data_IF_013690192273
#
_entry.id   IF_013690192273
#
_cell.length_a   1.000
_cell.length_b   1.000
_cell.length_c   1.000
_cell.angle_alpha   90.00
_cell.angle_beta   90.00
_cell.angle_gamma   90.00
#
_symmetry.space_group_name_H-M   'P 1'
#
loop_
_entity.id
_entity.type
_entity.pdbx_description
1 polymer ?
#
# COMPACT_ATOMS: atom_id res chain seq x y z
N UNK A 1 6.22 -16.69 -10.92
CA UNK A 1 5.69 -15.01 -10.77
C UNK A 1 5.31 -15.19 -8.95
N UNK A 2 4.23 -15.72 -8.48
CA UNK A 2 4.00 -15.44 -7.39
C UNK A 2 4.58 -15.98 -5.89
N UNK A 3 5.18 -16.80 -6.32
CA UNK A 3 6.39 -16.88 -4.93
C UNK A 3 7.57 -16.01 -4.89
N UNK A 4 7.72 -14.95 -5.60
CA UNK A 4 8.65 -14.13 -5.77
C UNK A 4 7.93 -13.11 -5.00
N UNK A 5 6.45 -12.37 -5.13
CA UNK A 5 5.95 -11.78 -4.90
C UNK A 5 5.71 -11.64 -3.72
N UNK A 6 5.21 -12.83 -3.04
CA UNK A 6 5.17 -13.22 -1.43
C UNK A 6 6.75 -12.96 -1.29
N UNK A 7 7.82 -13.30 -1.77
CA UNK A 7 9.27 -12.82 -1.27
C UNK A 7 9.67 -11.48 -0.83
N UNK A 8 9.04 -10.78 -2.00
CA UNK A 8 9.61 -9.58 -2.09
C UNK A 8 8.46 -8.59 -1.08
N UNK A 9 7.26 -9.15 -0.92
CA UNK A 9 6.30 -8.53 0.49
C UNK A 9 7.03 -8.99 1.89
N UNK A 10 7.45 -10.45 1.94
CA UNK A 10 8.34 -10.60 3.08
C UNK A 10 9.21 -9.57 3.33
N UNK A 11 10.19 -9.84 2.34
CA UNK A 11 11.48 -8.86 2.45
C UNK A 11 10.81 -7.34 2.73
N UNK A 12 10.00 -6.87 1.90
CA UNK A 12 9.52 -5.23 2.78
C UNK A 12 9.30 -5.40 3.51
N UNK A 13 8.56 -6.14 4.30
CA UNK A 13 8.38 -6.26 6.21
C UNK A 13 9.02 -6.90 6.85
N UNK A 14 10.21 -7.76 6.44
CA UNK A 14 11.51 -7.68 7.03
C UNK A 14 12.34 -6.46 7.00
N UNK A 15 12.71 -5.81 5.93
CA UNK A 15 13.13 -4.42 6.09
C UNK A 15 12.43 -3.12 6.90
N UNK A 16 11.18 -3.10 7.33
CA UNK A 16 10.31 -2.29 7.49
C UNK A 16 10.78 -2.26 9.44
N UNK A 17 11.09 -3.63 9.77
CA UNK A 17 11.17 -3.90 11.34
C UNK A 17 12.56 -3.33 11.80
N UNK A 18 13.29 -2.53 11.27
CA UNK A 18 14.62 -2.21 11.91
C UNK A 18 14.97 -0.62 11.89
N UNK A 19 14.08 -0.26 12.02
CA UNK A 19 14.31 1.59 11.94
C UNK A 19 14.39 2.16 13.41
N UNK A 20 15.07 2.71 14.04
CA UNK A 20 14.69 3.32 15.19
C UNK A 20 14.54 4.87 14.10
N UNK A 21 13.43 5.30 15.57
CA UNK A 21 12.70 6.61 15.57
C UNK A 21 13.95 7.60 15.90
N UNK A 22 13.99 8.59 14.78
CA UNK A 22 14.82 9.70 14.83
C UNK A 22 13.89 10.89 13.73
N UNK A 23 13.90 11.80 14.21
CA UNK A 23 13.60 13.08 14.05
C UNK A 23 12.05 13.74 13.82
N UNK A 24 11.41 15.01 14.33
CA UNK A 24 10.79 15.66 14.97
C UNK A 24 9.83 16.67 14.23
N UNK A 25 9.92 16.65 12.56
CA UNK A 25 9.14 16.92 11.80
C UNK A 25 8.38 16.92 11.17
N UNK A 26 7.18 16.58 12.00
CA UNK A 26 6.34 16.50 11.30
C UNK A 26 5.43 17.15 10.99
N UNK A 27 5.49 17.05 9.36
CA UNK A 27 4.91 17.47 8.52
C UNK A 27 3.59 17.10 8.60
N UNK A 28 2.41 17.46 8.45
CA UNK A 28 0.75 17.22 8.54
C UNK A 28 0.57 16.19 7.91
N UNK A 29 0.54 14.98 7.82
CA UNK A 29 1.13 13.83 7.24
C UNK A 29 -0.45 13.42 7.26
N UNK A 30 -0.51 13.15 5.52
CA UNK A 30 -2.32 13.09 5.25
C UNK A 30 -2.03 11.48 5.75
N UNK A 31 -3.83 11.39 6.34
CA UNK A 31 -3.81 10.39 7.20
C UNK A 31 -4.00 9.16 6.82
N UNK A 32 -2.89 8.13 5.97
CA UNK A 32 -3.23 7.16 5.29
C UNK A 32 -4.71 5.84 6.75
N UNK A 33 -4.59 6.12 7.40
CA UNK A 33 -5.81 5.60 8.17
C UNK A 33 -7.26 6.04 7.43
N UNK A 34 -7.44 6.92 6.69
CA UNK A 34 -8.46 7.21 6.97
C UNK A 34 -8.79 7.07 4.77
N UNK A 35 -8.06 6.23 4.49
CA UNK A 35 -7.92 5.68 3.18
C UNK A 35 -8.65 3.74 3.48
N UNK A 36 -7.92 3.42 4.56
CA UNK A 36 -7.75 2.22 4.76
C UNK A 36 -9.53 1.37 5.36
N UNK A 37 -9.56 0.95 4.31
CA UNK A 37 -11.38 0.18 5.08
C UNK A 37 -10.90 -0.41 6.68
N UNK A 38 -12.10 -0.29 7.15
CA UNK A 38 -12.40 -0.62 9.09
C UNK A 38 -12.30 -1.84 9.02
N UNK A 39 -13.12 -2.71 8.08
CA UNK A 39 -12.83 -4.20 7.63
C UNK A 39 -12.23 -5.05 6.79
N UNK A 40 -10.88 -4.19 6.72
CA UNK A 40 -9.85 -5.04 5.55
C UNK A 40 -9.23 -5.90 6.73
N UNK A 41 -9.01 -7.30 6.15
CA UNK A 41 -8.23 -8.31 7.21
C UNK A 41 -6.61 -8.23 7.32
N UNK A 42 -5.66 -7.66 6.64
CA UNK A 42 -4.60 -7.20 6.35
C UNK A 42 -4.11 -5.66 5.95
N UNK A 43 -3.49 -5.22 6.57
CA UNK A 43 -2.96 -3.96 5.61
C UNK A 43 -1.58 -3.78 5.87
N UNK A 44 -0.89 -3.35 5.24
CA UNK A 44 0.92 -3.39 5.26
C UNK A 44 0.23 -1.69 5.01
N UNK A 45 0.54 -0.82 5.45
CA UNK A 45 0.88 0.80 5.19
C UNK A 45 1.85 1.39 5.32
N UNK A 46 2.50 2.58 4.75
CA UNK A 46 3.36 3.47 4.50
C UNK A 46 2.80 4.74 4.95
N UNK A 47 3.55 5.53 6.15
CA UNK A 47 3.29 6.88 5.87
C UNK A 47 3.92 7.94 5.12
N UNK A 48 5.09 7.82 4.93
CA UNK A 48 5.61 8.82 4.11
C UNK A 48 7.14 7.75 3.69
N UNK A 49 6.62 7.68 1.79
CA UNK A 49 7.42 6.01 1.41
C UNK A 49 8.46 7.04 0.85
N UNK A 50 8.70 8.64 0.73
CA UNK A 50 9.85 9.28 0.05
C UNK A 50 10.93 9.26 1.18
N UNK A 51 10.78 9.74 2.84
CA UNK A 51 11.20 9.65 4.02
C UNK A 51 11.89 7.97 4.04
N UNK A 52 10.89 7.07 4.51
CA UNK A 52 11.49 5.46 4.37
C UNK A 52 12.36 5.10 3.18
N UNK A 53 12.37 5.53 2.17
CA UNK A 53 13.16 5.43 1.08
C UNK A 53 14.39 5.97 1.42
N UNK A 54 14.51 6.57 1.60
CA UNK A 54 15.81 8.04 1.62
C UNK A 54 16.89 7.05 2.94
N UNK A 55 15.73 7.06 4.12
CA UNK A 55 16.50 6.10 4.88
C UNK A 55 16.58 4.96 5.21
N UNK A 56 16.31 4.30 4.52
CA UNK A 56 16.60 2.82 4.21
C UNK A 56 17.49 2.83 3.08
N UNK A 57 18.32 3.56 1.92
CA UNK A 57 18.89 3.76 1.33
C UNK A 57 20.59 4.37 2.14
N UNK A 58 20.07 4.96 3.17
CA UNK A 58 21.40 5.37 3.98
C UNK A 58 21.82 4.05 5.07
N UNK A 59 20.92 3.43 5.44
CA UNK A 59 21.05 2.59 6.39
C UNK A 59 21.74 1.10 5.45
N UNK A 60 21.71 1.25 4.34
CA UNK A 60 22.18 -0.12 3.42
C UNK A 60 23.37 0.57 2.56
N UNK A 61 23.97 1.84 2.63
CA UNK A 61 25.20 2.63 2.60
C UNK A 61 25.82 2.43 3.73
N UNK A 62 25.19 2.86 4.82
CA UNK A 62 26.36 2.70 6.05
C UNK A 62 26.34 0.98 6.84
N UNK A 63 25.73 0.24 6.28
CA UNK A 63 25.41 -0.94 6.67
C UNK A 63 26.58 -1.95 5.45
N UNK A 64 26.60 -1.42 4.14
CA UNK A 64 27.91 -1.57 3.29
C UNK A 64 26.90 -3.38 2.45
N UNK A 65 26.04 -3.57 3.10
CA UNK A 65 25.05 -4.72 2.89
C UNK A 65 24.86 -4.56 1.37
N UNK A 66 25.54 -5.62 0.60
CA UNK A 66 24.93 -5.76 -0.82
C UNK A 66 23.54 -6.54 -1.15
N UNK A 67 22.64 -5.34 -1.24
CA UNK A 67 21.71 -5.19 -1.77
C UNK A 67 21.62 -5.39 -3.24
N UNK A 68 20.55 -6.02 -3.55
CA UNK A 68 20.45 -6.08 -5.19
C UNK A 68 19.63 -4.72 -5.45
N UNK A 69 18.71 -3.92 -4.40
CA UNK A 69 17.70 -3.35 -5.08
C UNK A 69 18.04 -2.17 -3.62
N UNK A 70 17.62 -1.01 -4.11
CA UNK A 70 18.11 0.23 -3.34
C UNK A 70 16.06 0.85 -2.58
N UNK A 71 15.82 0.99 -2.02
CA UNK A 71 14.26 1.18 -1.50
C UNK A 71 13.90 2.49 -2.21
N UNK A 72 13.94 3.13 -2.87
CA UNK A 72 13.97 4.28 -4.29
C UNK A 72 13.86 3.62 -5.31
N UNK A 73 14.63 2.53 -5.50
CA UNK A 73 14.43 1.66 -6.96
C UNK A 73 13.46 0.88 -6.73
N UNK A 74 13.04 0.37 -5.51
CA UNK A 74 11.69 -0.41 -5.43
C UNK A 74 10.54 0.33 -5.56
N UNK A 75 10.33 1.81 -5.04
CA UNK A 75 8.89 2.34 -5.00
C UNK A 75 9.16 2.94 -6.38
N UNK A 76 9.86 3.22 -7.32
CA UNK A 76 9.88 3.72 -8.81
C UNK A 76 9.75 2.79 -9.78
N UNK A 77 10.31 1.37 -9.21
CA UNK A 77 9.80 -0.14 -10.23
C UNK A 77 7.94 -0.31 -9.84
N UNK A 78 7.67 -0.54 -8.66
CA UNK A 78 6.66 -0.20 -8.73
C UNK A 78 5.43 0.39 -9.14
N UNK A 79 5.58 1.60 -8.93
CA UNK A 79 4.75 2.84 -9.45
C UNK A 79 4.90 2.49 -11.21
N UNK A 80 6.06 2.32 -11.90
CA UNK A 80 6.16 2.09 -13.52
C UNK A 80 5.54 0.69 -13.85
N UNK A 81 5.36 -0.13 -12.76
CA UNK A 81 4.92 -1.59 -12.73
C UNK A 81 3.43 -1.22 -13.10
N UNK A 82 3.04 0.00 -12.24
CA UNK A 82 1.18 0.51 -12.11
C UNK A 82 1.11 1.26 -13.09
N UNK A 83 1.89 1.69 -14.25
CA UNK A 83 1.39 2.38 -15.30
C UNK A 83 1.84 3.82 -14.98
N UNK A 84 1.97 4.01 -13.63
CA UNK A 84 1.79 5.53 -12.70
C UNK A 84 3.43 6.03 -12.97
N UNK A 85 3.47 7.19 -13.84
CA UNK A 85 4.99 7.55 -14.40
C UNK A 85 4.96 9.17 -13.33
N UNK A 86 3.48 9.86 -13.52
CA UNK A 86 3.13 11.22 -12.66
C UNK A 86 2.17 11.00 -11.54
N UNK A 87 2.01 12.69 -11.17
CA UNK A 87 1.31 13.04 -10.02
C UNK A 87 0.98 12.43 -8.98
N UNK A 88 1.87 11.48 -8.73
CA UNK A 88 2.17 10.69 -7.08
C UNK A 88 2.93 12.00 -6.19
N UNK A 89 1.89 12.02 -4.91
CA UNK A 89 2.63 12.77 -3.85
C UNK A 89 3.58 11.98 -3.06
N UNK A 90 4.50 12.47 -3.10
CA UNK A 90 6.14 11.83 -2.74
C UNK A 90 6.09 11.93 -1.37
N UNK A 91 5.44 13.01 -0.61
CA UNK A 91 5.17 12.66 0.89
C UNK A 91 3.62 12.12 1.72
N UNK A 92 3.09 11.39 0.49
CA UNK A 92 1.87 10.49 1.05
C UNK A 92 1.81 9.45 1.39
N UNK A 93 1.29 8.86 2.12
CA UNK A 93 0.90 7.54 2.33
C UNK A 93 0.48 6.61 1.19
N UNK A 94 1.23 5.15 1.56
CA UNK A 94 0.77 4.23 1.10
C UNK A 94 0.13 2.94 1.39
N UNK A 95 -1.06 2.64 0.91
CA UNK A 95 -1.16 1.09 2.14
C UNK A 95 -1.58 -0.27 0.65
N UNK A 96 -1.43 -1.50 1.08
CA UNK A 96 -1.61 -2.13 0.26
C UNK A 96 -2.24 -3.31 1.16
N UNK A 97 -3.61 -3.05 0.42
CA UNK A 97 -5.06 -3.89 1.53
C UNK A 97 -5.35 -5.26 1.32
N UNK A 98 -5.76 -6.46 2.06
CA UNK A 98 -6.05 -7.48 1.80
C UNK A 98 -7.33 -7.47 2.38
N UNK A 99 -8.49 -7.30 1.34
CA UNK A 99 -9.76 -7.46 2.07
C UNK A 99 -10.59 -8.78 2.24
N UNK A 100 -10.35 -9.74 1.52
CA UNK A 100 -10.77 -10.96 2.04
C UNK A 100 -10.00 -12.21 2.93
N UNK A 101 -10.54 -12.95 3.49
CA UNK A 101 -10.20 -13.53 4.40
C UNK A 101 -9.21 -14.29 3.87
N UNK A 102 -9.53 -15.47 2.29
CA UNK A 102 -7.85 -15.71 1.74
C UNK A 102 -7.39 -15.06 1.53
N UNK A 103 -6.27 -15.03 1.14
CA UNK A 103 -5.18 -14.35 0.60
C UNK A 103 -4.87 -14.62 -1.02
N UNK A 104 -6.05 -13.63 -1.55
CA UNK A 104 -6.12 -14.07 -3.25
C UNK A 104 -5.85 -12.86 -3.80
N UNK A 105 -4.97 -12.72 -5.39
CA UNK A 105 -4.33 -11.32 -5.80
C UNK A 105 -5.63 -10.76 -6.36
N UNK A 106 -6.35 -11.01 -6.79
CA UNK A 106 -8.12 -10.19 -6.81
C UNK A 106 -8.42 -9.61 -5.48
N UNK A 107 -8.62 -10.33 -4.78
CA UNK A 107 -8.20 -9.61 -3.27
C UNK A 107 -7.70 -8.14 -2.79
N UNK A 108 -6.59 -8.05 -3.63
CA UNK A 108 -5.51 -6.81 -2.85
C UNK A 108 -6.12 -5.50 -3.49
N UNK A 109 -6.07 -4.59 -2.63
CA UNK A 109 -6.36 -3.30 -3.17
C UNK A 109 -5.21 -2.50 -2.98
N UNK A 110 -4.49 -1.61 -3.43
CA UNK A 110 -2.95 -0.69 -3.82
C UNK A 110 -4.09 0.96 -3.39
N UNK A 111 -3.60 1.37 -2.60
CA UNK A 111 -3.70 3.12 -1.87
C UNK A 111 -2.67 3.30 -2.14
N UNK A 112 -2.94 4.33 -3.57
CA UNK A 112 -1.84 5.31 -3.47
C UNK A 112 -1.86 6.98 -3.48
N UNK A 113 -0.94 7.95 -2.58
CA UNK A 113 -1.22 9.02 -2.20
C UNK A 113 -1.43 9.59 -3.52
N UNK A 114 -1.91 10.80 -4.13
CA UNK A 114 -2.54 12.01 -5.19
C UNK A 114 -1.68 12.93 -5.04
N UNK A 115 -0.83 13.47 -5.33
CA UNK A 115 -0.19 14.93 -5.61
C UNK A 115 -1.02 15.78 -6.90
N UNK A 116 -0.76 15.35 -8.53
CA UNK A 116 -1.96 16.07 -9.03
C UNK A 116 -2.86 15.01 -9.54
N UNK A 117 -4.27 15.20 -9.95
CA UNK A 117 -5.06 14.44 -10.23
C UNK A 117 -5.02 14.26 -11.71
N UNK A 118 -5.04 15.72 -12.37
CA UNK A 118 -4.74 15.38 -13.97
C UNK A 118 -3.59 14.82 -14.57
N UNK A 119 -2.76 14.64 -13.94
CA UNK A 119 -1.46 13.79 -14.26
C UNK A 119 -1.64 12.64 -14.22
N UNK A 120 -2.58 12.14 -12.59
CA UNK A 120 -2.79 11.08 -12.48
C UNK A 120 -3.79 10.01 -13.51
N UNK A 121 -5.08 11.04 -13.74
CA UNK A 121 -5.61 10.37 -15.02
C UNK A 121 -5.11 10.51 -15.86
N UNK A 122 -3.78 11.37 -16.87
CA UNK A 122 -3.44 11.33 -18.26
C UNK A 122 -2.65 9.58 -17.91
N UNK A 123 -2.04 8.79 -16.64
CA UNK A 123 -1.39 7.92 -16.63
C UNK A 123 -2.39 6.91 -17.45
N UNK A 124 -3.82 6.75 -16.78
CA UNK A 124 -4.69 6.13 -17.30
C UNK A 124 -5.59 6.18 -19.15
N UNK A 125 -5.07 6.92 -19.26
CA UNK A 125 -5.93 7.77 -20.56
C UNK A 125 -7.56 8.04 -20.19
N UNK A 126 -7.55 8.36 -18.93
CA UNK A 126 -9.12 8.80 -18.43
C UNK A 126 -9.10 10.51 -18.42
N UNK A 127 -10.26 10.66 -17.38
CA UNK A 127 -10.39 12.45 -17.46
C UNK A 127 -10.86 12.42 -15.89
N UNK A 128 -10.60 13.50 -15.24
CA UNK A 128 -10.75 13.81 -14.11
C UNK A 128 -12.12 13.27 -13.58
N UNK A 129 -13.08 14.07 -14.64
CA UNK A 129 -14.14 13.43 -14.45
C UNK A 129 -14.44 12.16 -13.98
N UNK A 130 -14.05 11.15 -14.71
CA UNK A 130 -14.17 9.84 -14.38
C UNK A 130 -13.39 9.30 -13.39
N UNK A 131 -12.88 9.91 -12.23
CA UNK A 131 -12.40 9.54 -11.17
C UNK A 131 -13.29 10.38 -9.63
N UNK A 132 -14.16 10.09 -9.47
CA UNK A 132 -14.84 10.00 -8.03
C UNK A 132 -14.53 9.32 -7.13
N UNK A 133 -15.10 10.72 -6.30
CA UNK A 133 -14.51 9.74 -4.73
C UNK A 133 -15.42 8.51 -4.07
N UNK A 134 -16.53 8.37 -4.83
CA UNK A 134 -17.49 7.28 -4.59
C UNK A 134 -17.69 5.93 -5.55
N UNK A 135 -17.24 6.75 -6.95
CA UNK A 135 -17.78 5.27 -7.85
C UNK A 135 -16.19 4.61 -8.63
N UNK A 136 -16.42 3.43 -8.96
CA UNK A 136 -15.27 2.58 -9.36
C UNK A 136 -15.40 2.90 -10.99
N UNK A 137 -14.03 3.20 -11.76
CA UNK A 137 -13.86 3.35 -13.03
C UNK A 137 -13.39 1.91 -13.62
N UNK A 138 -13.92 0.97 -14.27
CA UNK A 138 -13.13 0.08 -15.34
C UNK A 138 -12.69 0.34 -16.19
N UNK A 139 -11.32 0.38 -16.38
CA UNK A 139 -10.24 0.48 -17.69
C UNK A 139 -10.14 -0.82 -18.35
N UNK A 140 -10.66 -1.46 -18.07
CA UNK A 140 -10.71 -3.08 -19.06
C UNK A 140 -11.91 -2.25 -20.10
N UNK A 141 -11.77 -0.60 -20.81
CA UNK A 141 -12.29 -0.52 -22.39
C UNK A 141 -11.50 -0.09 -22.88
N UNK A 142 -10.16 -0.50 -23.04
CA UNK A 142 -9.61 0.31 -24.94
C UNK A 142 -10.73 0.06 -25.95
N UNK A 143 -11.42 1.78 -26.37
CA UNK A 143 -12.40 1.39 -27.53
C UNK A 143 -12.06 0.16 -28.94
N UNK A 144 -12.66 -0.70 -29.39
CA UNK A 144 -12.54 -1.69 -30.46
C UNK A 144 -10.99 -0.86 -31.36
N UNK A 145 -10.14 -1.75 -30.97
CA UNK A 145 -9.17 -1.72 -32.03
C UNK A 145 -7.88 -1.03 -31.26
N UNK A 146 -7.96 -0.54 -30.19
CA UNK A 146 -6.86 -0.44 -29.07
C UNK A 146 -6.23 -2.08 -28.53
N UNK A 147 -5.08 -1.81 -28.80
CA UNK A 147 -4.43 -3.30 -27.68
C UNK A 147 -5.00 -3.04 -26.48
N UNK A 148 -4.71 -4.40 -25.26
CA UNK A 148 -5.80 -4.02 -24.36
C UNK A 148 -4.02 -3.81 -23.88
N UNK A 149 -3.68 -3.14 -22.44
CA UNK A 149 -2.14 -3.03 -21.79
C UNK A 149 -1.72 -3.94 -21.25
N UNK A 150 -0.48 -4.30 -21.31
CA UNK A 150 0.03 -5.52 -21.04
C UNK A 150 0.47 -5.68 -19.65
N UNK A 151 -0.39 -4.65 -18.78
CA UNK A 151 -0.03 -5.02 -17.20
C UNK A 151 -1.62 -5.03 -17.07
N UNK A 152 -2.25 -6.37 -16.09
CA UNK A 152 -3.03 -6.78 -15.62
C UNK A 152 -3.43 -6.72 -14.02
N UNK A 153 -2.65 -6.25 -13.47
CA UNK A 153 -2.50 -5.44 -12.17
C UNK A 153 -3.96 -4.66 -11.89
N UNK A 154 -3.91 -3.80 -12.97
CA UNK A 154 -4.86 -2.70 -12.44
C UNK A 154 -6.16 -2.26 -13.45
N UNK A 155 -7.33 -3.43 -12.75
CA UNK A 155 -8.08 -3.02 -13.81
C UNK A 155 -9.77 -2.07 -13.13
N UNK A 156 -9.51 -1.49 -11.74
CA UNK A 156 -10.37 -0.74 -10.99
C UNK A 156 -9.53 0.25 -10.71
N UNK A 157 -10.11 1.16 -10.72
CA UNK A 157 -10.16 2.03 -10.21
C UNK A 157 -11.00 3.51 -9.34
N UNK A 158 -10.63 3.98 -7.94
CA UNK A 158 -11.50 4.79 -7.73
C UNK A 158 -10.93 5.98 -6.82
N UNK A 159 -11.37 7.08 -6.42
CA UNK A 159 -10.56 7.61 -5.55
C UNK A 159 -11.20 7.83 -4.01
N UNK A 160 -10.17 7.91 -3.47
CA UNK A 160 -10.91 7.85 -1.58
C UNK A 160 -10.00 8.77 -0.86
N UNK A 161 -9.95 9.51 -0.30
CA UNK A 161 -9.48 11.00 0.70
C UNK A 161 -8.25 11.07 0.04
N UNK A 162 -8.25 11.67 -1.11
CA UNK A 162 -6.78 12.26 -1.70
C UNK A 162 -5.68 10.77 -2.12
N UNK A 163 -6.05 9.75 -2.28
CA UNK A 163 -5.52 8.43 -3.10
C UNK A 163 -6.62 8.00 -3.99
N UNK A 164 -5.76 7.03 -4.68
CA UNK A 164 -6.12 6.69 -6.11
C UNK A 164 -5.93 5.47 -5.47
N UNK A 165 -7.47 4.48 -5.14
CA UNK A 165 -7.51 2.97 -5.16
C UNK A 165 -6.89 2.31 -6.56
N UNK A 166 -6.11 1.37 -6.49
CA UNK A 166 -6.03 -0.12 -7.57
C UNK A 166 -6.47 -0.95 -7.16
N UNK A 167 -7.14 -1.96 -7.89
CA UNK A 167 -7.89 -3.01 -7.68
C UNK A 167 -8.08 -3.97 -8.77
N UNK A 168 -7.52 -5.25 -9.33
CA UNK A 168 -7.95 -6.13 -10.18
C UNK A 168 -9.40 -6.56 -9.89
N UNK A 169 -10.14 -6.86 -8.76
CA UNK A 169 -11.49 -6.94 -8.39
C UNK A 169 -12.93 -6.33 -8.39
N UNK A 170 -13.91 -5.77 -9.12
CA UNK A 170 -14.57 -4.46 -8.43
C UNK A 170 -15.11 -4.65 -7.48
N UNK A 171 -15.87 -6.06 -6.85
CA UNK A 171 -16.15 -6.00 -6.09
C UNK A 171 -15.58 -5.85 -4.78
N UNK A 172 -13.63 -6.09 -4.73
CA UNK A 172 -13.10 -5.87 -3.70
C UNK A 172 -13.05 -4.41 -3.53
N UNK A 173 -12.58 -3.37 -5.00
CA UNK A 173 -12.95 -1.98 -4.52
C UNK A 173 -14.04 -1.44 -4.41
N UNK A 174 -15.16 -1.82 -4.73
CA UNK A 174 -16.32 -1.30 -4.39
C UNK A 174 -16.64 -1.50 -2.41
N UNK A 175 -16.09 -2.26 -2.23
CA UNK A 175 -15.85 -2.37 -0.92
C UNK A 175 -15.02 -1.77 0.02
N UNK A 176 -13.80 -1.49 -0.20
CA UNK A 176 -13.10 -0.50 -0.32
C UNK A 176 -13.18 0.71 -0.08
N UNK A 177 -14.18 1.52 -0.84
CA UNK A 177 -15.01 2.40 -0.98
C UNK A 177 -15.80 2.64 0.34
N UNK A 178 -16.76 1.60 -0.22
CA UNK A 178 -18.06 1.86 0.91
C UNK A 178 -17.86 1.73 2.54
N UNK A 179 -17.03 0.74 2.73
CA UNK A 179 -16.65 0.48 4.71
C UNK A 179 -16.27 1.90 5.07
N UNK A 180 -16.06 1.90 6.29
CA UNK A 180 -16.02 2.82 7.34
C UNK A 180 -14.53 2.90 7.34
N UNK A 181 -13.86 4.43 7.25
CA UNK A 181 -12.40 4.37 7.19
C UNK A 181 -12.11 3.26 8.66
N UNK A 182 -10.62 3.07 8.95
CA UNK A 182 -9.79 2.00 9.76
C UNK A 182 -10.10 3.22 11.03
N UNK A 183 -9.34 4.45 10.86
CA UNK A 183 -9.80 5.83 11.79
C UNK A 183 -10.30 5.56 12.48
N UNK A 184 -11.95 5.47 11.70
CA UNK A 184 -13.30 5.69 12.29
C UNK A 184 -13.93 4.42 13.35
N UNK A 185 -12.89 3.41 12.93
CA UNK A 185 -13.33 2.37 13.82
C UNK A 185 -12.34 1.75 15.19
N UNK A 186 -11.65 2.69 15.05
CA UNK A 186 -10.14 2.63 16.00
C UNK A 186 -10.57 3.36 16.98
N UNK A 187 -10.03 2.98 17.98
CA UNK A 187 -10.02 4.28 19.78
C UNK A 187 -9.05 4.97 19.06
N UNK A 188 -9.09 6.00 20.18
CA UNK A 188 -8.19 7.03 19.72
C UNK A 188 -6.59 6.69 20.38
N UNK A 189 -6.24 5.80 21.40
CA UNK A 189 -4.92 5.42 21.80
C UNK A 189 -4.47 5.06 20.52
N UNK A 190 -5.09 4.21 19.80
CA UNK A 190 -4.49 3.09 18.55
C UNK A 190 -4.24 4.14 17.45
N UNK A 191 -5.11 5.04 17.43
CA UNK A 191 -5.07 6.05 16.18
C UNK A 191 -3.52 6.21 16.49
N UNK A 192 -3.27 7.22 17.70
CA UNK A 192 -2.43 8.03 17.94
C UNK A 192 -0.72 6.73 17.45
N UNK A 193 -1.51 5.90 17.93
CA UNK A 193 -0.11 4.86 18.01
C UNK A 193 -0.01 4.83 16.38
N UNK A 194 -0.49 4.31 15.79
CA UNK A 194 -0.18 4.16 14.18
C UNK A 194 0.32 5.44 13.74
N UNK A 195 0.28 6.90 13.82
CA UNK A 195 0.50 7.77 13.39
C UNK A 195 1.43 8.29 13.56
N UNK A 196 2.38 7.66 14.79
CA UNK A 196 3.66 7.62 15.28
C UNK A 196 4.81 6.73 14.16
N UNK A 197 4.05 5.78 13.47
CA UNK A 197 5.06 4.95 13.03
C UNK A 197 4.82 5.27 11.31
N UNK A 198 5.78 4.57 10.75
CA UNK A 198 6.86 5.15 9.62
C UNK A 198 5.70 4.21 8.69
N UNK A 199 5.69 2.83 9.20
CA UNK A 199 5.22 1.67 8.50
C UNK A 199 4.26 0.88 9.80
N UNK A 200 3.30 0.54 9.10
CA UNK A 200 2.45 -0.85 10.48
C UNK A 200 1.68 -1.26 9.53
N UNK A 201 2.12 -2.69 10.04
CA UNK A 201 0.63 -3.57 9.68
C UNK A 201 -0.29 -4.19 10.83
N UNK A 202 -1.57 -3.98 9.93
CA UNK A 202 -2.87 -4.16 10.66
C UNK A 202 -3.13 -5.65 10.70
N UNK A 203 -4.09 -6.68 11.09
CA UNK A 203 -4.71 -7.41 10.77
C UNK A 203 -6.18 -7.60 11.68
N UNK A 204 -7.24 -7.60 10.69
CA UNK A 204 -8.37 -7.86 11.46
C UNK A 204 -8.72 -9.14 11.70
N UNK A 205 -8.10 -10.04 12.80
CA UNK A 205 -8.34 -11.42 13.34
C UNK A 205 -9.85 -11.75 13.79
N UNK A 206 -10.74 -10.86 13.04
CA UNK A 206 -12.23 -11.42 12.72
C UNK A 206 -12.24 -11.45 11.20
N UNK A 207 -11.87 -11.08 10.47
CA UNK A 207 -11.82 -11.49 8.92
C UNK A 207 -10.53 -12.25 8.48
N UNK A 208 -9.48 -12.44 9.15
CA UNK A 208 -8.38 -13.45 8.96
C UNK A 208 -8.34 -14.63 10.21
N UNK A 209 -8.98 -15.10 10.68
CA UNK A 209 -8.54 -16.12 11.49
C UNK A 209 -7.51 -16.72 11.83
N UNK A 210 -7.35 -17.62 10.40
CA UNK A 210 -5.78 -18.01 10.37
C UNK A 210 -4.46 -17.40 10.36
N UNK A 211 -4.89 -15.63 10.17
CA UNK A 211 -3.95 -14.96 10.50
C UNK A 211 -2.89 -14.62 11.54
N UNK A 212 -3.72 -15.15 13.14
CA UNK A 212 -3.49 -14.98 14.17
C UNK A 212 -2.34 -16.41 14.50
N UNK A 213 -2.66 -17.70 13.52
CA UNK A 213 -1.41 -18.96 14.19
C UNK A 213 -0.46 -18.58 13.14
N UNK A 214 -0.24 -17.96 12.28
CA UNK A 214 0.52 -17.27 11.15
C UNK A 214 1.60 -16.61 11.29
N UNK A 215 0.52 -15.15 12.19
CA UNK A 215 1.49 -14.21 12.49
C UNK A 215 2.54 -14.57 13.77
N UNK A 216 1.42 -15.80 15.25
CA UNK A 216 2.74 -15.86 15.94
C UNK A 216 3.59 -17.08 15.52
N UNK A 217 3.41 -17.95 14.74
CA UNK A 217 4.56 -18.31 13.99
C UNK A 217 5.82 -17.53 13.52
N UNK A 218 5.52 -16.20 12.70
CA UNK A 218 6.26 -15.22 12.49
C UNK A 218 7.03 -14.84 13.43
N UNK A 219 6.38 -14.25 14.51
CA UNK A 219 6.65 -13.51 15.39
C UNK A 219 8.29 -14.26 16.58
N UNK A 220 7.27 -15.95 16.84
CA UNK A 220 8.66 -16.45 17.11
C UNK A 220 10.17 -16.77 16.63
N UNK A 221 9.50 -16.93 14.94
CA UNK A 221 10.47 -17.11 14.22
C UNK A 221 11.67 -15.99 14.24
N UNK A 222 11.42 -14.33 14.06
CA UNK A 222 11.66 -13.15 14.32
C UNK A 222 12.22 -13.29 15.69
N UNK A 223 11.91 -13.70 17.06
CA UNK A 223 12.41 -13.66 18.12
C UNK A 223 13.28 -14.61 18.36
N UNK A 224 13.61 -15.76 17.54
CA UNK A 224 14.74 -16.76 17.36
C UNK A 224 16.00 -16.28 16.76
N UNK A 225 15.42 -15.27 15.69
CA UNK A 225 16.57 -14.93 14.82
C UNK A 225 17.39 -13.60 14.90
N UNK A 226 16.82 -12.96 16.10
CA UNK A 226 17.47 -11.87 16.77
C UNK A 226 18.53 -12.06 17.78
N UNK A 227 18.44 -13.57 18.22
CA UNK A 227 19.13 -14.19 19.43
C UNK A 227 20.57 -14.74 19.27
N UNK A 228 20.70 -14.30 17.91
CA UNK A 228 22.25 -15.15 17.11
C UNK A 228 22.81 -13.65 16.49
#
# INVERSE_FOLDING_TARGET
>A
MQLRLWGAIATLLALFCVGEAVGEDAHETKHVLDVIPGDAAVVVAIRDAADLSRRGDELIDKTKVQSPFRLTELFRWLTDYLGISKGLDSQGGYALMLLASEPRFESLVLAVPIGDLDELAANFRITVEQLTESETFDLAGPPPGVKPRRNSMVRYLAVRNKHLLLAIDRKCLESAVREPSLRSVLKEGDQRSFEKEDAFVFANLHRAPGARASLANSAERLADASTD
#
